data_IF_167440665556
#
_entry.id   IF_167440665556
#
_cell.length_a   1.000
_cell.length_b   1.000
_cell.length_c   1.000
_cell.angle_alpha   90.00
_cell.angle_beta   90.00
_cell.angle_gamma   90.00
#
_symmetry.space_group_name_H-M   'P 1'
#
loop_
_entity.id
_entity.type
_entity.pdbx_description
1 polymer ?
#
# COMPACT_ATOMS: atom_id res chain seq x y z
N UNK A 1 -27.29 36.85 34.86
CA UNK A 1 -27.71 35.91 34.20
C UNK A 1 -27.74 36.23 32.71
N UNK A 2 -27.10 35.06 32.24
CA UNK A 2 -27.16 35.33 29.97
C UNK A 2 -26.70 35.98 29.76
N UNK A 3 -25.61 36.09 28.98
CA UNK A 3 -25.02 35.07 27.89
C UNK A 3 -26.20 35.54 26.65
N UNK A 4 -25.87 36.31 25.78
CA UNK A 4 -26.44 36.22 24.38
C UNK A 4 -25.15 36.45 23.34
N UNK A 5 -25.47 35.03 22.59
CA UNK A 5 -24.56 34.72 21.40
C UNK A 5 -25.06 35.52 20.21
N UNK A 6 -24.77 36.02 19.06
CA UNK A 6 -24.45 35.24 18.03
C UNK A 6 -24.08 36.21 16.20
N UNK A 7 -23.07 35.96 15.79
CA UNK A 7 -23.12 35.96 14.06
C UNK A 7 -22.66 37.54 14.07
N UNK A 8 -21.55 37.91 13.44
CA UNK A 8 -20.68 37.62 11.98
C UNK A 8 -21.79 39.02 11.20
N UNK A 9 -20.76 40.13 10.67
CA UNK A 9 -20.11 39.85 9.50
C UNK A 9 -18.78 41.13 8.70
N UNK A 10 -18.00 40.14 8.61
CA UNK A 10 -16.68 41.43 8.27
C UNK A 10 -16.96 40.94 6.36
N UNK A 11 -17.74 42.03 5.75
CA UNK A 11 -17.26 42.36 4.26
C UNK A 11 -16.47 43.80 4.43
N UNK A 12 -15.26 44.00 3.60
CA UNK A 12 -15.09 44.69 2.24
C UNK A 12 -13.48 44.55 2.41
N UNK A 13 -13.23 45.06 0.78
CA UNK A 13 -11.82 44.63 0.11
C UNK A 13 -11.33 45.92 0.41
N UNK A 14 -9.94 45.82 -0.58
CA UNK A 14 -9.34 46.65 -0.95
C UNK A 14 -8.18 47.92 -0.30
N UNK A 15 -7.02 47.50 -1.21
CA UNK A 15 -5.74 48.16 -1.53
C UNK A 15 -5.95 49.20 -1.08
N UNK A 16 -4.61 49.96 -0.90
CA UNK A 16 -3.80 50.99 -0.73
C UNK A 16 -2.58 50.62 0.00
N UNK A 17 -0.91 50.84 -0.16
CA UNK A 17 -0.22 51.15 -0.83
C UNK A 17 1.39 50.82 -0.81
N UNK A 18 1.67 50.97 -1.95
CA UNK A 18 2.68 51.38 -2.83
C UNK A 18 4.16 51.80 -2.05
N UNK A 19 4.65 51.36 -2.85
CA UNK A 19 6.51 51.65 -2.54
C UNK A 19 7.39 51.39 -1.75
N UNK A 20 8.28 51.47 -1.36
CA UNK A 20 10.10 51.96 -0.99
C UNK A 20 9.73 50.56 0.10
N UNK A 21 10.88 49.65 -0.19
CA UNK A 21 12.28 48.98 0.99
C UNK A 21 12.63 47.72 0.11
N UNK A 22 13.38 48.22 -0.66
CA UNK A 22 14.19 47.16 -1.37
C UNK A 22 15.55 47.43 -1.89
N UNK A 23 16.29 48.52 -0.66
CA UNK A 23 17.66 48.44 -1.13
C UNK A 23 18.27 48.57 0.83
N UNK A 24 19.71 48.38 0.99
CA UNK A 24 20.02 48.15 2.26
C UNK A 24 20.04 47.22 2.93
N UNK A 25 20.24 45.45 2.38
CA UNK A 25 20.76 44.70 2.85
C UNK A 25 21.47 43.70 1.81
N UNK A 26 21.85 44.38 1.04
CA UNK A 26 22.90 43.60 0.05
C UNK A 26 24.61 44.61 0.14
N UNK A 27 25.06 44.24 1.27
CA UNK A 27 26.55 45.07 1.68
C UNK A 27 27.01 44.59 2.38
N UNK A 28 27.64 44.06 2.90
CA UNK A 28 28.05 43.08 4.34
C UNK A 28 28.43 41.69 5.05
N UNK A 29 27.84 40.90 4.01
CA UNK A 29 28.19 39.58 4.71
C UNK A 29 28.23 38.93 3.86
N UNK A 30 30.24 39.21 2.69
CA UNK A 30 30.80 38.45 2.50
C UNK A 30 31.95 37.23 3.30
N UNK A 31 31.88 36.48 2.84
CA UNK A 31 33.08 35.52 3.30
C UNK A 31 32.51 34.84 4.72
N UNK A 32 31.53 34.01 5.20
CA UNK A 32 31.29 32.91 6.09
C UNK A 32 30.60 32.02 6.14
N UNK A 33 30.16 31.72 4.43
CA UNK A 33 28.61 30.93 3.87
C UNK A 33 29.58 29.66 3.33
N UNK A 34 30.87 29.49 3.34
CA UNK A 34 31.69 28.37 2.72
C UNK A 34 32.53 27.37 3.76
N UNK A 35 32.26 27.64 5.04
CA UNK A 35 32.84 26.60 6.16
C UNK A 35 32.18 26.11 7.14
N UNK A 36 31.38 26.20 6.97
CA UNK A 36 30.31 25.56 7.85
C UNK A 36 29.51 24.93 7.09
N UNK A 37 29.49 23.74 6.25
CA UNK A 37 29.40 23.15 5.12
C UNK A 37 27.99 21.99 5.56
N UNK A 38 26.90 22.44 5.20
CA UNK A 38 25.30 22.13 5.52
C UNK A 38 26.01 20.39 5.76
N UNK A 39 25.97 20.30 7.39
CA UNK A 39 25.13 18.79 7.51
C UNK A 39 23.66 18.89 7.09
N UNK A 40 23.78 18.44 5.53
CA UNK A 40 22.64 18.12 4.98
C UNK A 40 22.69 16.25 5.96
N UNK A 41 21.39 16.69 6.94
CA UNK A 41 20.44 15.70 7.67
C UNK A 41 20.33 14.88 6.20
N UNK A 42 21.09 13.90 6.15
CA UNK A 42 21.25 11.92 5.06
C UNK A 42 19.87 11.67 6.19
N UNK A 43 18.23 12.70 5.61
CA UNK A 43 17.40 11.90 5.80
C UNK A 43 17.17 10.64 4.70
N UNK A 44 18.58 9.58 5.02
CA UNK A 44 18.25 8.19 3.99
C UNK A 44 17.33 7.04 4.11
N UNK A 45 16.09 8.28 5.07
CA UNK A 45 15.17 7.36 4.17
C UNK A 45 14.24 8.22 2.78
N UNK A 46 15.13 7.60 1.52
CA UNK A 46 14.53 7.13 0.21
C UNK A 46 13.33 6.39 0.10
N UNK A 47 12.54 7.38 0.38
CA UNK A 47 11.41 6.56 -0.21
C UNK A 47 11.17 6.08 -1.29
N UNK A 48 11.24 4.52 -1.07
CA UNK A 48 11.61 4.16 -2.19
C UNK A 48 10.03 3.66 -2.81
N UNK A 49 9.72 4.44 -3.63
CA UNK A 49 8.20 3.71 -4.17
C UNK A 49 8.02 2.88 -4.57
N UNK A 50 7.68 2.21 -3.14
CA UNK A 50 7.02 1.03 -3.33
C UNK A 50 5.68 0.55 -3.87
N UNK A 51 5.79 0.38 -5.44
CA UNK A 51 4.87 -0.26 -6.56
C UNK A 51 4.17 -1.49 -6.03
N UNK A 52 3.13 -1.16 -5.61
CA UNK A 52 2.31 -2.60 -5.25
C UNK A 52 2.12 -3.49 -6.30
N UNK A 53 2.85 -4.51 -6.83
CA UNK A 53 2.53 -5.34 -7.68
C UNK A 53 1.80 -6.96 -7.06
N UNK A 54 1.00 -7.40 -7.97
CA UNK A 54 0.34 -8.58 -7.66
C UNK A 54 1.01 -9.71 -8.58
N UNK A 55 1.56 -10.72 -8.08
CA UNK A 55 2.17 -11.85 -8.34
C UNK A 55 1.08 -12.87 -8.15
N UNK A 56 0.85 -13.42 -9.52
CA UNK A 56 -0.06 -14.82 -9.55
C UNK A 56 0.68 -15.72 -9.44
N UNK A 57 0.29 -16.89 -8.69
CA UNK A 57 0.73 -18.35 -7.69
C UNK A 57 -0.25 -19.24 -7.93
N UNK A 58 0.45 -20.42 -8.43
CA UNK A 58 -0.64 -21.87 -8.62
C UNK A 58 -0.49 -22.51 -6.73
N UNK A 59 -1.83 -22.48 -6.27
CA UNK A 59 -1.19 -23.43 -4.79
C UNK A 59 -2.39 -24.74 -4.89
N UNK A 60 -2.40 -25.82 -3.47
CA UNK A 60 -3.75 -26.72 -3.98
C UNK A 60 -4.20 -25.84 -2.54
N UNK A 61 -5.30 -26.66 -1.88
CA UNK A 61 -5.98 -26.39 -1.07
C UNK A 61 -5.65 -27.84 0.08
N UNK A 62 -5.23 -27.35 1.06
CA UNK A 62 -5.04 -28.49 2.22
C UNK A 62 -6.27 -28.49 3.20
N UNK A 63 -6.77 -27.54 3.26
CA UNK A 63 -7.99 -26.76 4.66
C UNK A 63 -8.58 -26.01 4.27
N UNK A 64 -9.95 -26.46 4.59
CA UNK A 64 -11.12 -25.20 4.85
C UNK A 64 -10.90 -24.50 6.04
N UNK A 65 -10.80 -22.48 5.96
CA UNK A 65 -11.43 -22.43 7.35
C UNK A 65 -12.75 -21.70 7.49
N UNK A 66 -13.09 -21.51 8.57
CA UNK A 66 -14.34 -20.16 8.87
C UNK A 66 -14.13 -18.95 7.88
N UNK A 67 -15.54 -18.35 7.63
CA UNK A 67 -15.61 -16.93 6.78
C UNK A 67 -14.97 -16.84 5.36
N UNK A 68 -14.95 -18.34 4.57
CA UNK A 68 -14.77 -18.46 3.56
C UNK A 68 -13.39 -18.37 3.12
N UNK A 69 -12.60 -19.00 3.79
CA UNK A 69 -11.32 -18.74 3.89
C UNK A 69 -10.76 -20.68 3.82
N UNK A 70 -9.55 -20.80 3.12
CA UNK A 70 -8.74 -21.97 3.10
C UNK A 70 -7.36 -21.40 3.06
N UNK A 71 -7.02 -22.67 3.48
CA UNK A 71 -5.52 -22.77 3.77
C UNK A 71 -4.70 -23.59 2.72
N UNK A 72 -3.96 -23.17 1.26
CA UNK A 72 -3.12 -23.27 0.32
C UNK A 72 -1.77 -23.86 0.43
N UNK A 73 -1.03 -24.66 -0.04
CA UNK A 73 -0.03 -24.86 -0.30
C UNK A 73 0.39 -24.77 -1.74
N UNK A 74 1.61 -23.82 -1.75
CA UNK A 74 2.29 -23.13 -3.11
C UNK A 74 2.38 -24.48 -3.48
N UNK A 75 2.46 -24.74 -5.22
CA UNK A 75 2.80 -25.49 -6.20
C UNK A 75 3.47 -25.63 -7.23
N UNK A 76 4.83 -25.82 -7.30
CA UNK A 76 5.60 -25.79 -8.76
C UNK A 76 7.13 -26.19 -7.74
N UNK A 77 8.11 -26.35 -8.83
CA UNK A 77 9.28 -26.88 -8.36
C UNK A 77 10.27 -25.75 -7.61
N UNK A 78 10.12 -24.58 -7.77
CA UNK A 78 10.77 -23.33 -6.91
C UNK A 78 10.16 -23.68 -5.27
N UNK A 79 9.20 -23.79 -5.41
CA UNK A 79 7.95 -23.77 -4.13
C UNK A 79 8.49 -25.07 -3.37
N UNK A 80 8.63 -26.52 -3.87
CA UNK A 80 8.08 -27.55 -3.58
C UNK A 80 9.06 -27.98 -2.12
N UNK A 81 10.55 -27.32 -2.62
CA UNK A 81 11.45 -27.41 -1.36
C UNK A 81 11.18 -26.92 -0.35
N UNK A 82 10.43 -25.69 0.20
CA UNK A 82 10.21 -24.86 0.59
C UNK A 82 8.53 -24.94 1.28
N UNK A 83 7.70 -25.51 2.24
CA UNK A 83 6.42 -25.90 2.98
C UNK A 83 5.99 -24.59 3.36
N UNK A 84 5.43 -23.96 2.44
CA UNK A 84 5.40 -22.24 2.50
C UNK A 84 3.51 -22.66 2.45
N UNK A 85 3.08 -22.41 3.53
CA UNK A 85 1.28 -22.03 3.48
C UNK A 85 1.18 -21.05 3.62
N UNK A 86 -0.58 -20.62 2.83
CA UNK A 86 -0.96 -19.02 3.00
C UNK A 86 -2.43 -19.77 3.31
N UNK A 87 -3.16 -18.48 3.60
CA UNK A 87 -4.69 -18.06 3.69
C UNK A 87 -5.07 -17.56 3.07
N UNK A 88 -6.15 -18.24 1.87
CA UNK A 88 -6.29 -17.74 1.26
C UNK A 88 -8.07 -16.94 0.90
N UNK A 89 -7.96 -16.06 0.90
CA UNK A 89 -9.81 -15.27 0.85
C UNK A 89 -10.07 -15.69 -0.77
N UNK A 90 -11.48 -16.25 -0.96
CA UNK A 90 -12.09 -16.46 -1.97
C UNK A 90 -12.34 -15.05 -2.74
N UNK A 91 -11.97 -14.85 -3.85
CA UNK A 91 -12.58 -13.53 -4.65
C UNK A 91 -13.91 -13.11 -4.68
N UNK A 92 -13.87 -11.87 -4.92
CA UNK A 92 -15.78 -11.85 -4.86
C UNK A 92 -16.00 -12.22 -7.00
N UNK A 93 -15.38 -12.18 -7.31
CA UNK A 93 -15.58 -12.97 -8.61
C UNK A 93 -16.38 -14.85 -8.40
N UNK A 94 -14.97 -15.30 -8.12
CA UNK A 94 -15.70 -17.07 -7.74
C UNK A 94 -16.66 -17.10 -6.42
N UNK A 95 -17.14 -15.95 -5.42
CA UNK A 95 -18.08 -16.07 -4.79
C UNK A 95 -19.57 -15.52 -5.82
N UNK A 96 -19.52 -14.65 -6.88
CA UNK A 96 -20.78 -14.28 -7.76
C UNK A 96 -20.78 -15.83 -8.76
N UNK A 97 -20.00 -15.91 -9.10
CA UNK A 97 -19.73 -17.07 -9.86
C UNK A 97 -20.29 -18.45 -9.27
N UNK A 98 -20.86 -18.72 -7.89
CA UNK A 98 -20.85 -19.77 -7.47
C UNK A 98 -20.11 -20.67 -7.22
N UNK A 99 -19.27 -20.45 -7.46
CA UNK A 99 -18.26 -21.62 -7.73
C UNK A 99 -17.93 -22.28 -6.12
N UNK A 100 -18.05 -23.38 -6.10
CA UNK A 100 -17.57 -24.28 -4.53
C UNK A 100 -16.14 -24.42 -4.43
N UNK A 101 -15.55 -24.50 -3.95
CA UNK A 101 -13.96 -24.81 -3.38
C UNK A 101 -14.23 -25.61 -2.51
N UNK A 102 -13.41 -26.60 -2.78
CA UNK A 102 -13.17 -27.62 -2.15
C UNK A 102 -11.35 -28.28 -1.68
N UNK A 103 -11.53 -29.17 -0.42
CA UNK A 103 -9.86 -29.41 -0.29
C UNK A 103 -9.26 -30.44 -1.57
N UNK A 104 -7.85 -30.20 -1.69
CA UNK A 104 -7.60 -31.23 -3.17
C UNK A 104 -7.35 -30.55 -4.31
N UNK A 105 -8.54 -29.22 -4.22
CA UNK A 105 -8.75 -28.26 -5.70
C UNK A 105 -7.37 -27.60 -5.84
N UNK A 106 -7.13 -27.63 -7.48
CA UNK A 106 -5.89 -26.75 -7.71
C UNK A 106 -6.32 -25.42 -8.02
N UNK A 107 -5.74 -24.31 -7.87
CA UNK A 107 -6.18 -22.93 -7.57
C UNK A 107 -5.37 -22.57 -8.05
N UNK A 108 -5.39 -20.90 -8.70
CA UNK A 108 -4.46 -19.50 -8.79
C UNK A 108 -4.86 -18.84 -7.59
N UNK A 109 -3.98 -18.14 -7.00
CA UNK A 109 -4.27 -17.27 -6.09
C UNK A 109 -3.05 -16.16 -6.50
N UNK A 110 -3.51 -14.90 -5.89
CA UNK A 110 -2.57 -13.44 -6.20
C UNK A 110 -2.59 -12.98 -4.75
N UNK A 111 -1.43 -12.93 -4.71
CA UNK A 111 -0.14 -12.36 -3.65
C UNK A 111 -0.07 -10.72 -3.98
N UNK A 112 -0.42 -9.68 -2.67
CA UNK A 112 0.27 -8.85 -3.31
C UNK A 112 1.97 -8.59 -2.59
N UNK A 113 2.94 -8.25 -3.53
CA UNK A 113 4.39 -7.90 -3.64
C UNK A 113 4.60 -6.86 -2.51
N UNK A 114 4.41 -6.71 -1.51
CA UNK A 114 4.81 -5.35 -0.65
C UNK A 114 6.21 -5.78 -0.18
N UNK A 115 7.48 -6.21 -0.61
CA UNK A 115 8.28 -6.75 -0.70
C UNK A 115 8.68 -7.58 0.10
N UNK A 116 8.34 -8.68 0.78
CA UNK A 116 8.59 -10.20 1.31
C UNK A 116 7.08 -10.72 1.40
N UNK A 117 7.25 -12.17 0.70
CA UNK A 117 5.78 -12.41 0.82
C UNK A 117 6.12 -13.33 2.39
N UNK A 118 5.40 -12.54 3.32
CA UNK A 118 5.49 -13.07 4.75
C UNK A 118 4.46 -12.57 5.19
N UNK A 119 3.59 -11.62 4.41
CA UNK A 119 2.23 -11.57 4.96
C UNK A 119 1.54 -13.16 4.14
N UNK A 120 0.37 -13.96 5.70
CA UNK A 120 0.09 -15.20 4.73
C UNK A 120 -0.90 -15.30 4.10
N UNK A 121 -1.23 -13.56 3.30
CA UNK A 121 -2.52 -13.67 3.05
C UNK A 121 -2.30 -13.76 1.39
N UNK A 122 -3.25 -14.37 1.31
CA UNK A 122 -3.64 -14.90 -0.57
C UNK A 122 -5.47 -14.52 -0.72
N UNK A 123 -5.06 -13.99 -2.30
CA UNK A 123 -6.52 -14.08 -2.76
C UNK A 123 -7.07 -14.93 -3.83
N UNK A 124 -7.36 -15.86 -3.54
CA UNK A 124 -8.16 -17.14 -4.40
C UNK A 124 -8.83 -16.16 -5.94
N UNK A 125 -8.23 -16.15 -7.20
CA UNK A 125 -9.11 -15.88 -7.86
C UNK A 125 -9.49 -17.01 -9.26
N UNK A 126 -8.67 -17.83 -9.28
CA UNK A 126 -9.38 -19.36 -10.48
C UNK A 126 -9.37 -20.16 -9.78
N UNK A 127 -10.28 -21.16 -10.27
CA UNK A 127 -10.03 -22.75 -9.58
C UNK A 127 -10.13 -23.48 -11.00
N UNK A 128 -9.04 -24.25 -10.89
CA UNK A 128 -8.95 -25.52 -12.10
C UNK A 128 -9.57 -26.05 -12.21
N UNK A 129 -9.89 -26.96 -13.24
CA UNK A 129 -11.07 -28.00 -13.51
C UNK A 129 -10.33 -28.90 -13.30
N UNK A 130 -10.18 -30.00 -12.71
CA UNK A 130 -9.66 -31.46 -12.72
C UNK A 130 -9.84 -32.18 -14.57
N UNK A 131 -8.87 -32.16 -15.18
CA UNK A 131 -8.87 -32.18 -16.84
C UNK A 131 -9.05 -33.90 -15.92
N UNK A 132 -10.38 -34.21 -16.40
CA UNK A 132 -10.26 -36.12 -16.43
C UNK A 132 -9.57 -37.00 -17.16
N UNK A 133 -8.38 -37.59 -16.27
CA UNK A 133 -7.27 -38.04 -17.18
C UNK A 133 -7.78 -39.56 -17.00
#
# INVERSE_FOLDING_TARGET
>A
MKQENHTSEFKTNNNRSASAKNKIKKKITGTLSDSLGKLKIQDSRSKTNAKKSVRELKAKIIEMLPGAMCKVKLIGAEYESKDIELIAYTAGRIKKSRIRVVVGDIVTIEVQNRGRITDSKARLVYRHKLSDS
#
